data_IF_156300030667
#
_entry.id   IF_156300030667
#
_cell.length_a   1.000
_cell.length_b   1.000
_cell.length_c   1.000
_cell.angle_alpha   90.00
_cell.angle_beta   90.00
_cell.angle_gamma   90.00
#
_symmetry.space_group_name_H-M   'P 1'
#
loop_
_entity.id
_entity.type
_entity.pdbx_description
1 polymer ?
#
# COMPACT_ATOMS: atom_id res chain seq x y z
N UNK A 1 -6.34 -24.20 4.88
CA UNK A 1 -6.06 -23.38 4.10
C UNK A 1 -6.10 -22.31 2.40
N UNK A 2 -7.10 -21.62 2.60
CA UNK A 2 -7.52 -21.14 1.32
C UNK A 2 -6.94 -20.58 0.58
N UNK A 3 -6.68 -21.40 -0.71
CA UNK A 3 -5.63 -20.30 -1.75
C UNK A 3 -5.38 -19.11 -2.02
N UNK A 4 -6.52 -18.40 -2.11
CA UNK A 4 -6.55 -17.07 -2.18
C UNK A 4 -5.75 -16.34 -0.46
N UNK A 5 -6.09 -16.64 0.35
CA UNK A 5 -5.20 -16.40 1.50
C UNK A 5 -4.28 -16.73 2.10
N UNK A 6 -3.73 -17.70 1.00
CA UNK A 6 -1.89 -17.85 0.74
C UNK A 6 -1.43 -16.63 -0.12
N UNK A 7 -2.12 -16.41 -1.40
CA UNK A 7 -1.69 -15.30 -1.80
C UNK A 7 -1.70 -14.10 -1.14
N UNK A 8 -2.37 -13.75 -0.60
CA UNK A 8 -2.76 -12.44 0.15
C UNK A 8 -1.34 -12.80 1.04
N UNK A 9 -1.09 -13.29 2.07
CA UNK A 9 0.24 -13.90 2.47
C UNK A 9 1.46 -13.31 1.67
N UNK A 10 1.89 -13.85 0.70
CA UNK A 10 2.89 -13.99 -0.32
C UNK A 10 2.59 -12.56 -0.37
N UNK A 11 1.98 -11.75 -1.11
CA UNK A 11 2.22 -10.68 -1.21
C UNK A 11 2.61 -9.45 0.03
N UNK A 12 2.02 -9.75 1.22
CA UNK A 12 2.19 -9.24 2.19
C UNK A 12 3.92 -9.50 2.46
N UNK A 13 4.28 -10.74 2.60
CA UNK A 13 5.99 -10.87 2.80
C UNK A 13 6.86 -10.35 1.77
N UNK A 14 6.66 -10.06 0.54
CA UNK A 14 6.77 -9.64 -0.38
C UNK A 14 6.89 -7.82 -0.52
N UNK A 15 5.85 -6.99 -0.23
CA UNK A 15 5.86 -5.98 0.39
C UNK A 15 7.09 -5.52 1.62
N UNK A 16 6.96 -6.60 2.60
CA UNK A 16 7.55 -6.17 3.77
C UNK A 16 9.12 -6.31 3.41
N UNK A 17 9.41 -7.41 2.21
CA UNK A 17 10.47 -7.71 2.04
C UNK A 17 11.35 -6.86 1.26
N UNK A 18 10.58 -6.16 0.29
CA UNK A 18 10.85 -4.89 -0.73
C UNK A 18 11.09 -3.93 0.32
N UNK A 19 10.36 -3.41 1.48
CA UNK A 19 10.35 -2.31 2.21
C UNK A 19 11.88 -2.17 2.82
N UNK A 20 11.98 -3.48 3.58
CA UNK A 20 13.21 -3.62 4.31
C UNK A 20 14.47 -3.51 2.93
N UNK A 21 14.43 -3.71 2.18
CA UNK A 21 15.49 -3.46 0.71
C UNK A 21 15.37 -2.02 0.51
N UNK A 22 14.43 -1.32 0.20
CA UNK A 22 14.88 -0.09 0.11
C UNK A 22 15.04 0.97 1.34
N UNK A 23 14.99 0.64 2.56
CA UNK A 23 15.15 0.98 3.31
C UNK A 23 17.43 1.00 3.40
N UNK A 24 17.57 0.18 3.74
CA UNK A 24 18.90 -0.47 3.77
C UNK A 24 19.20 0.40 2.02
N UNK A 25 18.90 0.57 1.23
CA UNK A 25 19.06 1.41 -0.16
C UNK A 25 19.09 3.45 0.08
N UNK A 26 18.93 3.48 1.10
CA UNK A 26 18.75 5.17 1.68
C UNK A 26 19.47 4.68 2.57
N UNK A 27 20.21 4.41 3.01
CA UNK A 27 21.20 4.39 3.74
C UNK A 27 22.37 4.19 2.98
N UNK A 28 22.43 4.00 1.72
CA UNK A 28 23.55 3.62 1.47
C UNK A 28 23.86 4.75 -0.57
N UNK A 29 22.67 5.48 -0.36
CA UNK A 29 22.50 6.44 -1.54
C UNK A 29 23.74 7.26 -1.15
N UNK A 30 24.33 7.52 -2.68
CA UNK A 30 25.29 8.85 -2.62
C UNK A 30 24.94 9.95 -3.02
N UNK A 31 23.54 9.68 -3.86
CA UNK A 31 22.91 11.19 -4.18
C UNK A 31 21.44 11.24 -4.02
N UNK A 32 21.12 12.24 -4.25
CA UNK A 32 19.35 12.58 -4.17
C UNK A 32 18.78 11.69 -3.15
N UNK A 33 19.59 12.25 -1.48
CA UNK A 33 19.03 11.54 -0.18
C UNK A 33 17.68 12.04 -0.02
N UNK A 34 17.52 13.27 0.08
CA UNK A 34 16.21 13.88 0.46
C UNK A 34 14.96 13.54 -0.38
N UNK A 35 14.91 12.91 -1.50
CA UNK A 35 13.91 12.23 -2.71
C UNK A 35 14.11 11.09 -1.88
N UNK A 36 15.18 10.12 -1.72
CA UNK A 36 15.25 8.82 -1.11
C UNK A 36 14.87 8.82 0.27
N UNK A 37 15.40 9.60 0.71
CA UNK A 37 14.50 9.61 1.99
C UNK A 37 12.89 9.40 2.47
N UNK A 38 12.76 10.83 1.14
CA UNK A 38 11.04 10.59 1.35
C UNK A 38 10.40 9.74 0.62
N UNK A 39 10.64 8.62 -0.63
CA UNK A 39 10.32 7.71 -0.61
C UNK A 39 10.23 6.37 0.12
N UNK A 40 11.39 6.49 1.41
CA UNK A 40 11.60 5.76 2.54
C UNK A 40 9.90 6.06 3.14
N UNK A 41 10.08 6.95 3.47
CA UNK A 41 9.23 7.48 4.78
C UNK A 41 7.72 7.06 4.28
N UNK A 42 7.16 7.25 3.04
CA UNK A 42 5.84 6.89 2.34
C UNK A 42 6.04 5.16 2.02
N UNK A 43 7.35 4.58 1.91
CA UNK A 43 6.97 3.21 2.28
C UNK A 43 6.60 2.86 3.32
N UNK A 44 7.30 3.53 4.29
CA UNK A 44 6.82 3.12 5.79
C UNK A 44 5.49 2.68 6.30
N UNK A 45 4.98 3.94 6.22
CA UNK A 45 3.46 4.38 6.43
C UNK A 45 2.63 3.33 5.43
N UNK A 46 2.79 2.48 4.30
CA UNK A 46 2.47 1.50 3.62
C UNK A 46 2.40 0.07 4.50
N UNK A 47 4.46 -0.10 5.00
CA UNK A 47 4.47 -1.10 5.25
C UNK A 47 3.53 -1.23 6.70
N UNK A 48 3.27 -0.04 7.38
CA UNK A 48 2.30 -0.32 8.75
C UNK A 48 0.81 -0.91 8.30
N UNK A 49 0.15 -0.30 7.00
CA UNK A 49 -0.68 -0.30 6.71
C UNK A 49 -1.24 -1.73 6.52
N UNK A 50 -0.14 -2.21 5.67
CA UNK A 50 -0.12 -4.07 5.31
C UNK A 50 0.35 -4.61 6.33
N UNK A 51 1.15 -4.48 7.61
CA UNK A 51 1.13 -5.29 8.82
C UNK A 51 -0.59 -5.16 9.55
N UNK A 52 -0.88 -4.38 9.61
CA UNK A 52 -2.34 -4.02 9.56
C UNK A 52 -3.57 -5.53 9.55
N UNK A 53 -3.12 -5.38 8.08
CA UNK A 53 -3.53 -6.74 7.68
C UNK A 53 -3.11 -8.06 7.66
N UNK A 54 -2.40 -8.50 8.20
CA UNK A 54 -1.01 -9.90 8.96
C UNK A 54 -1.81 -10.08 10.07
N UNK A 55 -2.64 -9.14 11.04
CA UNK A 55 -2.83 -9.74 11.87
C UNK A 55 -4.60 -9.78 11.93
N UNK A 56 -5.41 -9.64 10.43
CA UNK A 56 -6.70 -10.15 10.88
C UNK A 56 -7.19 -11.34 10.26
N UNK A 57 -8.52 -12.20 10.80
CA UNK A 57 -8.51 -13.93 10.63
C UNK A 57 -8.62 -13.88 9.04
N UNK A 58 -8.37 -15.45 8.82
CA UNK A 58 -8.47 -16.14 7.44
C UNK A 58 -10.29 -15.52 7.01
N UNK A 59 -10.36 -15.09 5.62
CA UNK A 59 -11.43 -14.46 4.94
C UNK A 59 -12.12 -13.51 5.31
N UNK A 60 -11.30 -12.52 6.34
CA UNK A 60 -11.84 -11.15 6.81
C UNK A 60 -11.62 -10.22 5.63
N UNK A 61 -10.82 -10.59 4.42
CA UNK A 61 -10.29 -9.66 3.52
C UNK A 61 -10.72 -9.24 2.41
N UNK A 62 -11.28 -8.12 1.70
CA UNK A 62 -11.85 -8.30 0.56
C UNK A 62 -11.09 -8.09 -1.28
N UNK A 63 -11.75 -8.81 -1.62
CA UNK A 63 -10.98 -8.92 -3.33
C UNK A 63 -9.95 -7.65 -3.29
N UNK A 64 -11.14 -6.71 -3.26
CA UNK A 64 -10.29 -5.00 -4.06
C UNK A 64 -9.16 -4.52 -2.94
N UNK A 65 -8.87 -5.05 -1.54
CA UNK A 65 -7.97 -5.34 -0.70
C UNK A 65 -6.21 -6.31 -1.22
N UNK A 66 -6.91 -7.03 -1.66
CA UNK A 66 -6.19 -7.94 -2.37
C UNK A 66 -5.55 -7.39 -3.49
N UNK A 67 -6.29 -7.11 -4.45
CA UNK A 67 -5.98 -6.18 -5.60
C UNK A 67 -5.01 -5.34 -5.31
N UNK A 68 -5.59 -4.25 -4.01
CA UNK A 68 -4.49 -3.32 -3.62
C UNK A 68 -3.13 -3.83 -3.31
N UNK A 69 -3.08 -4.72 -2.52
CA UNK A 69 -1.56 -5.11 -2.15
C UNK A 69 -0.62 -5.58 -3.37
N UNK A 70 -1.60 -6.16 -4.03
CA UNK A 70 -0.51 -7.03 -5.56
C UNK A 70 -0.07 -5.42 -6.50
N UNK A 71 -0.58 -4.29 -6.29
CA UNK A 71 -0.71 -3.27 -7.20
C UNK A 71 0.41 -2.75 -6.24
N UNK A 72 0.33 -2.79 -5.34
CA UNK A 72 1.34 -1.72 -4.19
C UNK A 72 2.82 -2.53 -4.34
N UNK A 73 2.69 -3.99 -4.49
CA UNK A 73 4.15 -5.12 -4.70
C UNK A 73 4.99 -4.23 -5.77
N UNK A 74 4.10 -4.01 -6.62
CA UNK A 74 4.90 -3.65 -8.01
C UNK A 74 5.17 -2.58 -7.86
N UNK A 75 4.43 -1.25 -7.52
CA UNK A 75 5.07 -0.10 -7.23
C UNK A 75 5.90 -0.11 -6.35
N UNK A 76 6.00 -1.09 -5.15
CA UNK A 76 7.65 -1.11 -4.65
C UNK A 76 8.35 -1.36 -5.16
N UNK A 77 8.30 -2.54 -5.63
CA UNK A 77 9.58 -2.80 -6.90
C UNK A 77 9.78 -2.05 -8.03
N UNK A 78 8.87 -0.95 -8.48
CA UNK A 78 9.36 0.16 -9.47
C UNK A 78 10.43 0.90 -8.30
N UNK A 79 9.48 1.78 -7.06
CA UNK A 79 10.38 2.47 -6.38
C UNK A 79 11.80 1.74 -6.41
N UNK A 80 12.09 0.52 -5.76
CA UNK A 80 13.85 0.36 -4.93
C UNK A 80 14.18 0.18 -6.76
N UNK A 81 14.04 -0.22 -7.93
CA UNK A 81 14.33 -0.08 -8.58
C UNK A 81 14.81 1.21 -9.09
N UNK A 82 14.32 2.34 -9.19
CA UNK A 82 14.60 3.35 -9.01
C UNK A 82 15.78 4.13 -8.16
N UNK A 83 15.62 3.62 -6.75
CA UNK A 83 16.32 4.17 -6.28
C UNK A 83 17.88 3.18 -6.18
N UNK A 84 18.53 2.03 -6.54
CA UNK A 84 19.37 1.45 -6.97
C UNK A 84 19.77 2.09 -8.64
N UNK A 85 19.27 2.55 -8.94
CA UNK A 85 20.36 3.57 -10.18
C UNK A 85 20.89 4.91 -9.11
N UNK A 86 20.59 4.95 -7.91
CA UNK A 86 21.27 6.05 -7.38
C UNK A 86 22.14 5.86 -6.09
N UNK A 87 22.66 4.25 -5.83
CA UNK A 87 22.43 4.10 -4.80
C UNK A 87 24.13 3.36 -5.14
N UNK A 88 24.47 3.13 -6.66
CA UNK A 88 25.78 2.74 -7.29
C UNK A 88 26.80 1.63 -6.32
N UNK A 89 27.39 0.74 -7.46
CA UNK A 89 28.54 0.94 -7.85
C UNK A 89 28.77 0.94 -9.72
N UNK A 90 27.97 0.37 -10.27
CA UNK A 90 28.25 0.20 -11.87
C UNK A 90 27.49 0.73 -13.15
N UNK A 91 26.26 1.60 -12.63
CA UNK A 91 25.08 2.52 -13.71
C UNK A 91 25.55 3.68 -13.84
N UNK A 92 25.75 4.21 -12.40
CA UNK A 92 25.91 5.87 -12.42
C UNK A 92 26.51 6.64 -13.64
N UNK A 93 27.31 6.32 -14.93
CA UNK A 93 27.84 7.16 -15.76
C UNK A 93 27.04 7.54 -16.96
N UNK A 94 25.63 6.37 -16.80
CA UNK A 94 24.82 6.93 -18.04
C UNK A 94 23.63 7.57 -17.57
N UNK A 95 23.06 7.63 -16.33
CA UNK A 95 21.90 7.64 -15.95
C UNK A 95 21.86 9.32 -15.63
N UNK A 96 23.42 9.86 -14.99
CA UNK A 96 23.40 11.47 -14.92
C UNK A 96 23.54 11.77 -16.00
N UNK A 97 23.47 11.83 -16.64
CA UNK A 97 23.19 12.68 -18.95
C UNK A 97 22.04 13.03 -18.77
N UNK A 98 20.90 12.73 -18.16
CA UNK A 98 19.86 13.11 -19.36
C UNK A 98 18.58 14.00 -17.88
N UNK A 99 18.60 15.24 -18.19
CA UNK A 99 17.23 16.05 -17.29
C UNK A 99 16.31 15.88 -16.63
N UNK A 100 15.94 14.01 -16.72
CA UNK A 100 15.03 13.75 -16.28
C UNK A 100 14.72 13.42 -15.22
N UNK A 101 15.75 13.27 -13.84
CA UNK A 101 15.43 13.12 -12.55
C UNK A 101 14.40 13.97 -11.89
N UNK A 102 13.79 14.92 -12.17
CA UNK A 102 13.12 15.31 -11.60
C UNK A 102 11.73 14.45 -11.67
N UNK A 103 11.31 14.04 -12.91
CA UNK A 103 9.75 13.68 -13.19
C UNK A 103 9.95 12.17 -12.58
N UNK A 104 10.80 11.19 -12.80
CA UNK A 104 11.08 9.91 -12.13
C UNK A 104 10.39 9.26 -10.68
N UNK A 105 11.12 10.57 -9.74
CA UNK A 105 10.97 10.63 -8.12
C UNK A 105 9.38 11.14 -7.90
N UNK A 106 9.09 12.10 -9.18
CA UNK A 106 7.97 12.80 -9.09
C UNK A 106 6.66 11.57 -9.04
N UNK A 107 6.98 11.16 -9.98
CA UNK A 107 6.08 9.91 -10.98
C UNK A 107 6.30 8.12 -9.72
N UNK A 108 6.78 8.50 -9.07
CA UNK A 108 7.28 7.28 -7.67
C UNK A 108 6.61 7.89 -6.30
N UNK A 109 6.42 9.10 -6.35
CA UNK A 109 6.19 9.67 -5.19
C UNK A 109 4.81 9.72 -4.99
N UNK A 110 4.04 10.27 -6.78
CA UNK A 110 2.72 10.60 -6.54
C UNK A 110 1.78 8.98 -6.68
N UNK A 111 2.71 8.01 -7.28
CA UNK A 111 1.97 6.07 -7.36
C UNK A 111 2.43 5.82 -5.61
N UNK A 112 2.91 5.97 -5.25
CA UNK A 112 3.15 5.74 -3.58
C UNK A 112 2.33 6.40 -3.19
N UNK A 113 1.64 8.00 -2.88
CA UNK A 113 0.43 8.27 -2.59
C UNK A 113 -0.75 7.58 -2.86
N UNK A 114 -0.74 7.51 -4.15
CA UNK A 114 -2.22 6.95 -4.35
C UNK A 114 -2.48 5.30 -4.13
N UNK A 115 -1.28 4.81 -4.07
CA UNK A 115 -1.50 3.33 -3.54
C UNK A 115 -1.85 3.60 -2.22
N UNK A 116 -1.59 4.31 -1.47
CA UNK A 116 -1.17 4.44 0.17
C UNK A 116 -2.63 4.76 0.37
N UNK A 117 -3.38 5.82 -0.72
CA UNK A 117 -4.94 6.23 -0.57
C UNK A 117 -5.55 5.32 -1.04
N UNK A 118 -5.41 4.61 -2.15
CA UNK A 118 -6.60 3.36 -2.12
C UNK A 118 -6.63 2.44 -1.32
N UNK A 119 -5.40 2.21 -0.30
CA UNK A 119 -5.65 0.96 0.33
C UNK A 119 -6.29 1.19 1.47
N UNK A 120 -5.40 2.32 2.05
CA UNK A 120 -6.45 2.79 3.44
C UNK A 120 -8.18 3.19 3.06
N UNK A 121 -8.45 4.11 2.18
CA UNK A 121 -9.90 4.16 1.62
C UNK A 121 -10.75 2.60 1.66
N UNK A 122 -9.51 1.63 1.04
CA UNK A 122 -10.41 0.04 0.70
C UNK A 122 -10.81 -0.57 1.92
N UNK A 123 -9.52 -0.36 2.87
CA UNK A 123 -9.74 -0.71 4.60
C UNK A 123 -10.90 0.08 5.41
N UNK A 124 -11.01 1.46 5.04
CA UNK A 124 -11.85 1.96 5.63
C UNK A 124 -13.40 2.30 5.30
N UNK A 125 -13.24 1.45 4.11
CA UNK A 125 -14.80 0.97 3.67
C UNK A 125 -14.85 -0.81 4.31
N UNK A 126 -14.16 -1.48 4.17
CA UNK A 126 -14.57 -2.68 4.47
C UNK A 126 -14.35 -2.53 6.36
N UNK A 127 -13.98 -2.22 6.84
CA UNK A 127 -14.44 -1.94 8.25
C UNK A 127 -15.85 -1.13 8.57
N UNK A 128 -16.02 -0.19 8.30
CA UNK A 128 -17.42 0.23 7.70
C UNK A 128 -18.22 -1.07 7.25
N UNK A 129 -18.50 -1.55 6.85
CA UNK A 129 -19.05 -3.01 6.37
C UNK A 129 -19.16 -3.36 7.51
N UNK A 130 -18.16 -4.15 8.28
CA UNK A 130 -17.98 -4.77 9.23
C UNK A 130 -19.05 -3.90 10.17
N UNK A 131 -18.80 -2.74 10.42
CA UNK A 131 -19.68 -2.21 11.42
C UNK A 131 -20.73 -2.14 11.41
N UNK A 132 -21.42 -2.19 9.71
CA UNK A 132 -22.90 -1.76 9.84
C UNK A 132 -23.28 -3.33 9.51
N UNK A 133 -22.92 -4.25 9.54
CA UNK A 133 -23.37 -5.38 9.56
C UNK A 133 -23.28 -5.88 11.33
N UNK A 134 -22.34 -5.45 11.86
CA UNK A 134 -22.72 -5.88 13.42
C UNK A 134 -24.13 -4.94 14.00
N UNK A 135 -24.24 -3.59 13.68
CA UNK A 135 -25.07 -2.89 13.44
C UNK A 135 -26.25 -3.34 13.98
N UNK A 136 -27.12 -4.09 12.74
CA UNK A 136 -27.90 -4.63 12.09
C UNK A 136 -28.28 -5.64 13.20
N UNK A 137 -27.18 -6.18 12.94
CA UNK A 137 -27.39 -8.11 13.50
C UNK A 137 -28.01 -7.07 15.02
N UNK A 138 -27.66 -6.27 15.86
CA UNK A 138 -27.75 -5.64 17.43
C UNK A 138 -28.96 -5.48 17.32
N UNK A 139 -29.60 -4.06 16.52
CA UNK A 139 -31.08 -3.45 16.45
C UNK A 139 -31.67 -4.41 14.85
N UNK A 140 -32.13 -5.26 14.41
CA UNK A 140 -33.73 -5.72 13.73
C UNK A 140 -34.28 -5.59 13.14
N UNK A 141 -34.67 -4.45 14.04
CA UNK A 141 -36.38 -3.99 14.32
C UNK A 141 -36.16 -2.36 13.99
N UNK A 142 -34.98 -1.90 13.79
CA UNK A 142 -35.74 -0.45 13.29
C UNK A 142 -35.51 0.10 12.10
N UNK A 143 -35.41 -0.82 11.28
CA UNK A 143 -35.66 -0.55 9.94
C UNK A 143 -36.54 -0.43 9.11
N UNK A 144 -37.54 0.07 9.71
CA UNK A 144 -39.28 -0.27 9.47
C UNK A 144 -40.07 0.54 9.84
N UNK A 145 -39.58 1.97 10.03
CA UNK A 145 -40.82 2.99 10.56
C UNK A 145 -41.02 4.17 10.14
N UNK A 146 -40.42 4.54 9.10
CA UNK A 146 -39.97 5.95 8.20
C UNK A 146 -41.69 5.61 6.87
N UNK A 147 -42.87 5.96 7.24
CA UNK A 147 -43.65 5.88 5.86
C UNK A 147 -45.54 5.29 5.54
N UNK A 148 -45.71 5.57 7.24
CA UNK A 148 -47.41 5.40 7.21
C UNK A 148 -48.35 6.51 8.06
N UNK A 149 -47.59 7.81 7.08
CA UNK A 149 -48.91 8.79 7.26
C UNK A 149 -50.10 8.57 7.30
N UNK A 150 -50.67 8.81 8.66
CA UNK A 150 -52.28 7.90 8.37
C UNK A 150 -53.37 9.08 7.50
N UNK A 151 -53.44 8.67 6.46
CA UNK A 151 -54.84 8.91 5.85
C UNK A 151 -56.09 8.30 6.45
#
# INVERSE_FOLDING_TARGET
>A
MSPSFQLLMDSIEIIVSIASQIYSLVENVKANKKRCRRVCDRVRALEHLVKSIEQRETGQTSADVERCLKELSFTLQSAKEVMEKYSGESLVKRVLSCGSHEDEFSSLNDRLDDAFQVLSGSLQVEHGNVLLKVFRKVHPGETGRDGQEAG
#
